data_IF_945755664621
#
_entry.id   IF_945755664621
#
_cell.length_a   1.000
_cell.length_b   1.000
_cell.length_c   1.000
_cell.angle_alpha   90.00
_cell.angle_beta   90.00
_cell.angle_gamma   90.00
#
_symmetry.space_group_name_H-M   'P 1'
#
loop_
_entity.id
_entity.type
_entity.pdbx_description
1 polymer ?
#
# COMPACT_ATOMS: atom_id res chain seq x y z
N UNK A 1 -15.96 8.81 -6.69
CA UNK A 1 -16.28 9.89 -5.52
C UNK A 1 -17.52 10.06 -5.15
N UNK A 2 -17.74 9.64 -3.74
CA UNK A 2 -19.35 9.65 -3.14
C UNK A 2 -19.19 10.93 -1.95
N UNK A 3 -20.20 11.34 -1.85
CA UNK A 3 -20.31 11.73 -0.55
C UNK A 3 -20.26 11.38 0.54
N UNK A 4 -19.79 9.85 1.04
CA UNK A 4 -19.27 8.98 1.65
C UNK A 4 -17.93 9.44 2.12
N UNK A 5 -17.12 9.46 0.76
CA UNK A 5 -15.74 9.58 0.77
C UNK A 5 -15.39 10.66 1.40
N UNK A 6 -15.85 12.24 1.65
CA UNK A 6 -15.84 13.37 2.25
C UNK A 6 -16.46 13.16 3.39
N UNK A 7 -17.24 12.45 4.13
CA UNK A 7 -17.26 12.16 5.68
C UNK A 7 -16.63 11.53 6.25
N UNK A 8 -16.16 10.38 5.33
CA UNK A 8 -14.46 9.77 5.74
C UNK A 8 -13.38 10.23 6.34
N UNK A 9 -13.51 11.57 5.29
CA UNK A 9 -11.77 11.42 5.08
C UNK A 9 -11.81 12.90 6.22
N UNK A 10 -13.13 13.83 6.36
CA UNK A 10 -13.29 14.70 7.39
C UNK A 10 -13.47 14.08 8.93
N UNK A 11 -13.71 12.64 9.03
CA UNK A 11 -13.43 11.96 10.53
C UNK A 11 -12.35 11.68 10.24
N UNK A 12 -11.61 11.73 9.19
CA UNK A 12 -10.24 11.20 9.53
C UNK A 12 -8.80 11.89 9.95
N UNK A 13 -9.17 13.15 9.77
CA UNK A 13 -8.21 14.47 9.75
C UNK A 13 -8.86 15.14 10.92
N UNK A 14 -10.02 14.91 11.53
CA UNK A 14 -10.55 15.34 12.93
C UNK A 14 -10.45 14.74 14.03
N UNK A 15 -9.72 13.02 13.71
CA UNK A 15 -9.02 12.44 14.52
C UNK A 15 -9.94 11.12 15.24
N UNK A 16 -11.47 11.43 14.66
CA UNK A 16 -12.66 10.58 14.94
C UNK A 16 -12.41 9.04 14.24
N UNK A 17 -11.66 9.27 13.98
CA UNK A 17 -11.44 7.46 13.17
C UNK A 17 -9.42 7.74 12.62
N UNK A 18 -9.13 6.80 13.52
CA UNK A 18 -7.66 6.97 13.08
C UNK A 18 -7.16 5.66 11.30
N UNK A 19 -8.22 5.37 10.96
CA UNK A 19 -7.73 4.82 9.72
C UNK A 19 -9.05 4.77 8.91
N UNK A 20 -8.98 4.58 7.78
CA UNK A 20 -9.93 4.52 6.61
C UNK A 20 -10.55 3.54 6.57
N UNK A 21 -11.89 3.41 6.72
CA UNK A 21 -12.75 2.23 6.89
C UNK A 21 -13.03 1.81 5.78
N UNK A 22 -12.59 0.31 5.05
CA UNK A 22 -12.24 -0.58 4.13
C UNK A 22 -11.35 -0.45 3.19
N UNK A 23 -10.21 0.19 3.69
CA UNK A 23 -9.49 -0.19 2.93
C UNK A 23 -8.25 -0.91 3.69
N UNK A 24 -6.92 -1.17 3.30
CA UNK A 24 -5.56 -1.41 3.83
C UNK A 24 -4.89 -0.31 4.33
N UNK A 25 -4.59 -0.14 5.59
CA UNK A 25 -3.99 1.11 5.84
C UNK A 25 -2.62 1.03 5.49
N UNK A 26 -1.87 -0.02 5.11
CA UNK A 26 -0.51 -0.43 5.17
C UNK A 26 -1.04 -1.21 3.72
N UNK A 27 0.26 -0.54 1.97
CA UNK A 27 0.05 -1.53 1.10
C UNK A 27 1.74 -1.71 0.97
N UNK A 28 1.80 -2.53 0.24
CA UNK A 28 3.07 -3.51 -0.20
C UNK A 28 3.83 -3.30 -1.62
N UNK A 29 4.64 -2.63 -1.90
CA UNK A 29 4.78 -3.30 -3.30
C UNK A 29 6.47 -3.20 -3.82
N UNK A 30 6.63 -4.56 -4.20
CA UNK A 30 8.24 -5.43 -4.73
C UNK A 30 8.76 -3.81 -5.43
N UNK A 31 9.90 -3.92 -4.46
CA UNK A 31 11.02 -2.22 -4.90
C UNK A 31 11.17 -2.47 -6.55
N UNK A 32 11.41 -3.59 -7.02
CA UNK A 32 11.56 -3.68 -8.56
C UNK A 32 10.31 -3.82 -9.51
N UNK A 33 9.28 -3.02 -8.70
CA UNK A 33 8.02 -3.08 -9.64
C UNK A 33 7.93 -2.11 -10.91
N UNK A 34 8.05 -2.41 -11.99
CA UNK A 34 7.45 -1.49 -12.62
C UNK A 34 6.41 -1.55 -13.27
N UNK A 35 5.04 -0.34 -13.23
CA UNK A 35 4.26 -0.48 -13.34
C UNK A 35 3.79 -0.30 -15.24
N UNK A 36 3.52 -1.21 -15.68
CA UNK A 36 3.33 -1.88 -17.02
C UNK A 36 2.88 -0.41 -18.35
N UNK A 37 1.91 -0.01 -17.42
CA UNK A 37 1.22 1.58 -17.92
C UNK A 37 1.40 2.68 -16.82
N UNK A 38 2.10 3.62 -16.78
CA UNK A 38 2.35 4.82 -15.87
C UNK A 38 0.96 6.00 -15.88
N UNK A 39 0.02 5.47 -17.05
CA UNK A 39 -0.97 6.78 -17.03
C UNK A 39 -2.28 6.13 -15.70
N UNK A 40 -2.02 4.07 -16.24
CA UNK A 40 -2.86 3.49 -15.68
C UNK A 40 -2.26 2.94 -14.25
N UNK A 41 -1.57 2.97 -13.86
CA UNK A 41 -0.92 2.62 -12.95
C UNK A 41 -1.53 0.90 -11.88
N UNK A 42 -2.89 1.31 -11.77
CA UNK A 42 -3.81 -0.12 -11.15
C UNK A 42 -4.12 -1.04 -12.09
N UNK A 43 -4.10 -0.87 -13.46
CA UNK A 43 -4.24 -1.65 -14.08
C UNK A 43 -3.34 -2.17 -15.09
N UNK A 44 -2.68 -3.59 -14.45
CA UNK A 44 -3.10 -4.42 -13.84
C UNK A 44 -3.32 -4.24 -12.70
N UNK A 45 -4.05 -5.11 -11.27
CA UNK A 45 -3.64 -5.03 -10.28
C UNK A 45 -1.99 -5.24 -9.90
N UNK A 46 -1.21 -4.08 -9.19
CA UNK A 46 0.01 -4.35 -9.06
C UNK A 46 -0.08 -5.35 -7.17
N UNK A 47 1.12 -6.18 -7.87
CA UNK A 47 1.53 -7.19 -6.75
C UNK A 47 1.59 -6.36 -5.37
N UNK A 48 1.33 -7.46 -4.23
CA UNK A 48 1.54 -6.86 -3.56
C UNK A 48 2.16 -8.18 -2.28
N UNK A 49 2.81 -8.98 -3.13
CA UNK A 49 3.75 -10.01 -2.65
C UNK A 49 4.92 -10.34 -3.60
N UNK A 50 5.91 -10.83 -3.17
CA UNK A 50 6.49 -11.83 -3.97
C UNK A 50 6.51 -13.12 -4.40
N UNK A 51 6.59 -13.66 -5.12
CA UNK A 51 6.17 -15.49 -5.30
C UNK A 51 7.58 -15.90 -5.79
N UNK A 52 7.84 -16.91 -5.08
CA UNK A 52 9.37 -17.31 -5.64
C UNK A 52 8.88 -18.98 -5.94
N UNK A 53 8.99 -19.18 -6.68
CA UNK A 53 9.02 -20.70 -7.56
C UNK A 53 10.05 -21.49 -6.50
N UNK A 54 9.50 -22.87 -6.38
CA UNK A 54 10.07 -23.78 -5.40
C UNK A 54 12.10 -24.10 -5.95
N UNK A 55 11.81 -24.02 -7.76
CA UNK A 55 12.61 -24.31 -8.54
C UNK A 55 13.91 -23.59 -8.73
N UNK A 56 13.32 -22.29 -7.73
CA UNK A 56 14.69 -21.22 -7.76
C UNK A 56 15.95 -21.81 -7.35
N UNK A 57 16.82 -21.62 -8.20
CA UNK A 57 18.81 -22.01 -7.64
C UNK A 57 19.03 -20.56 -8.35
N UNK A 58 19.76 -19.78 -7.35
CA UNK A 58 20.09 -20.17 -5.93
C UNK A 58 18.82 -19.23 -5.41
N UNK A 59 18.30 -19.68 -4.10
CA UNK A 59 16.96 -18.78 -3.51
C UNK A 59 17.57 -17.56 -2.98
N UNK A 60 16.31 -16.80 -3.63
CA UNK A 60 16.77 -15.38 -2.94
C UNK A 60 16.99 -15.23 -1.94
N UNK A 61 18.52 -14.41 -0.94
CA UNK A 61 19.08 -14.11 -0.37
C UNK A 61 17.90 -13.03 0.75
N UNK A 62 17.17 -12.16 0.26
CA UNK A 62 16.54 -10.84 0.44
C UNK A 62 15.36 -10.57 -0.27
N UNK A 63 14.35 -10.05 0.27
CA UNK A 63 13.17 -9.64 -0.29
C UNK A 63 12.67 -7.96 -0.04
N UNK A 64 12.37 -7.25 -1.29
CA UNK A 64 12.59 -5.70 -1.04
C UNK A 64 11.15 -5.37 -0.94
N UNK A 65 10.42 -4.61 -0.40
CA UNK A 65 9.14 -3.54 -0.79
C UNK A 65 9.33 -2.16 -0.60
N UNK A 66 8.58 -1.61 -0.80
CA UNK A 66 8.49 -0.68 -0.74
C UNK A 66 6.86 -0.41 0.05
N UNK A 67 6.75 0.00 1.39
CA UNK A 67 5.79 0.56 2.08
C UNK A 67 4.97 2.03 2.25
N UNK A 68 3.42 1.89 2.01
CA UNK A 68 2.97 2.89 1.44
C UNK A 68 2.11 2.87 2.65
N UNK A 69 1.76 3.78 3.57
CA UNK A 69 0.50 4.34 4.63
C UNK A 69 -0.11 4.90 3.89
N UNK A 70 -1.65 4.70 3.75
CA UNK A 70 -2.33 5.28 3.53
C UNK A 70 -3.33 5.73 4.70
N UNK A 71 -3.69 7.33 4.34
CA UNK A 71 -4.52 7.86 5.18
C UNK A 71 -3.92 7.90 7.08
N UNK A 72 -2.01 8.63 6.95
CA UNK A 72 -1.74 9.21 7.77
C UNK A 72 -1.71 10.48 7.02
N UNK A 73 -2.52 11.38 8.47
CA UNK A 73 -2.78 12.97 8.17
C UNK A 73 -1.94 13.56 9.17
N UNK A 74 -0.87 13.11 10.07
CA UNK A 74 -0.09 13.95 10.99
C UNK A 74 0.70 13.12 10.95
N UNK A 75 1.43 12.34 9.91
CA UNK A 75 2.82 11.52 9.92
C UNK A 75 3.55 10.97 11.05
N UNK A 76 2.27 10.38 11.65
CA UNK A 76 2.91 9.71 12.89
C UNK A 76 3.24 8.05 12.50
N UNK A 77 2.94 7.51 11.44
CA UNK A 77 3.07 6.30 10.95
C UNK A 77 4.68 5.99 11.34
N UNK A 78 4.96 4.73 11.67
CA UNK A 78 6.16 4.62 12.10
C UNK A 78 6.59 2.79 11.52
N UNK A 79 7.18 2.58 10.69
CA UNK A 79 7.13 1.75 9.93
C UNK A 79 7.98 0.81 10.48
N UNK A 80 8.95 0.79 11.55
CA UNK A 80 9.84 0.06 11.96
C UNK A 80 10.03 0.20 13.44
N UNK A 81 9.26 -0.51 13.66
CA UNK A 81 8.72 -1.04 15.73
C UNK A 81 9.51 -1.56 16.18
#
# INVERSE_FOLDING_TARGET
MTTFDIIVLRKLILGIIDELPNGKSWRFLPKNYVFPNPQDPFTPPFPEKILVPHSADPLPTYFEFIGIKIGDVNDSAFPGG
#
